data_IF_543052769086
#
_entry.id   IF_543052769086
#
_cell.length_a   1.000
_cell.length_b   1.000
_cell.length_c   1.000
_cell.angle_alpha   90.00
_cell.angle_beta   90.00
_cell.angle_gamma   90.00
#
_symmetry.space_group_name_H-M   'P 1'
#
loop_
_entity.id
_entity.type
_entity.pdbx_description
1 polymer ?
#
# COMPACT_ATOMS: atom_id res chain seq x y z
N UNK A 1 -28.10 -10.49 16.30
CA UNK A 1 -27.67 -9.06 16.30
C UNK A 1 -26.63 -8.94 16.96
N UNK A 2 -25.77 -9.14 16.29
CA UNK A 2 -24.04 -9.07 16.80
C UNK A 2 -23.72 -7.94 17.22
N UNK A 3 -23.56 -7.67 18.43
CA UNK A 3 -22.93 -6.68 19.06
C UNK A 3 -21.57 -6.37 18.02
N UNK A 4 -21.97 -4.78 17.24
CA UNK A 4 -20.81 -4.42 16.66
C UNK A 4 -19.42 -4.07 18.03
N UNK A 5 -18.46 -4.82 17.75
CA UNK A 5 -17.17 -4.68 18.86
C UNK A 5 -16.97 -3.36 18.16
N UNK A 6 -17.15 -2.54 19.66
CA UNK A 6 -16.38 -1.12 19.30
C UNK A 6 -14.80 -1.25 19.53
N UNK A 7 -15.13 -0.46 17.69
CA UNK A 7 -13.09 -0.30 16.73
C UNK A 7 -12.59 0.32 17.89
N UNK A 8 -11.79 0.01 18.42
CA UNK A 8 -10.82 0.74 19.11
C UNK A 8 -9.26 0.88 18.68
N UNK A 9 -9.67 1.87 17.45
CA UNK A 9 -9.06 2.37 16.77
C UNK A 9 -7.83 3.34 16.48
N UNK A 10 -7.04 3.73 16.27
CA UNK A 10 -6.94 5.05 15.25
C UNK A 10 -6.25 4.82 13.55
N UNK A 11 -6.37 5.91 12.66
CA UNK A 11 -5.99 5.73 11.69
C UNK A 11 -4.84 7.20 11.35
N UNK A 12 -4.14 7.20 11.07
CA UNK A 12 -2.50 7.57 10.87
C UNK A 12 -2.97 8.23 8.61
N UNK A 13 -3.11 8.70 8.51
CA UNK A 13 -3.45 9.00 7.36
C UNK A 13 -2.30 10.04 6.51
N UNK A 14 -1.06 9.29 6.92
CA UNK A 14 0.27 9.82 6.49
C UNK A 14 0.60 8.76 5.32
N UNK A 15 0.68 8.96 4.16
CA UNK A 15 0.91 7.96 3.27
C UNK A 15 2.27 7.45 3.11
N UNK A 16 3.16 7.75 4.01
CA UNK A 16 4.24 7.38 4.14
C UNK A 16 5.27 6.94 5.77
N UNK A 17 4.01 6.41 6.43
CA UNK A 17 3.78 6.60 7.91
C UNK A 17 5.08 5.12 8.02
N UNK A 18 6.41 5.66 9.41
CA UNK A 18 7.19 5.13 9.12
C UNK A 18 8.76 5.57 8.62
N UNK A 19 8.52 6.51 7.57
CA UNK A 19 10.00 6.36 6.52
C UNK A 19 10.32 7.58 7.29
N UNK A 20 10.39 8.25 8.48
CA UNK A 20 11.38 9.34 8.86
C UNK A 20 11.26 8.99 10.80
N UNK A 21 12.40 9.70 10.92
CA UNK A 21 13.13 9.35 12.09
C UNK A 21 12.17 9.81 13.45
N UNK A 22 11.26 11.19 13.22
CA UNK A 22 9.82 11.50 13.64
C UNK A 22 9.11 10.42 14.00
N UNK A 23 9.16 9.48 12.93
CA UNK A 23 7.98 8.28 13.20
C UNK A 23 7.72 7.20 14.41
N UNK A 24 9.03 6.86 14.47
CA UNK A 24 9.71 6.33 15.19
C UNK A 24 9.94 6.45 16.60
N UNK A 25 9.68 7.90 16.74
CA UNK A 25 9.89 8.86 17.69
C UNK A 25 8.79 9.10 18.32
N UNK A 26 8.10 9.10 17.60
CA UNK A 26 6.08 9.12 17.87
C UNK A 26 5.62 8.29 18.43
N UNK A 27 6.10 7.03 17.43
CA UNK A 27 5.41 5.22 17.83
C UNK A 27 6.03 4.99 19.38
N UNK A 28 7.62 6.11 19.61
CA UNK A 28 7.48 5.77 21.85
C UNK A 28 6.46 6.79 22.19
N UNK A 29 6.06 7.53 21.95
CA UNK A 29 4.83 8.02 22.82
C UNK A 29 3.06 7.35 22.83
N UNK A 30 3.30 6.88 21.23
CA UNK A 30 2.35 6.13 20.69
C UNK A 30 2.45 4.37 22.13
N UNK A 31 3.59 4.42 21.88
CA UNK A 31 3.76 2.86 23.19
C UNK A 31 3.68 3.23 24.66
N UNK A 32 3.76 4.41 25.05
CA UNK A 32 3.01 4.55 26.60
C UNK A 32 1.96 4.55 27.12
N UNK A 33 0.75 5.39 25.60
CA UNK A 33 -0.10 5.54 25.58
C UNK A 33 -0.92 3.70 25.56
N UNK A 34 -0.22 2.72 25.17
CA UNK A 34 -0.86 1.62 25.10
C UNK A 34 0.03 0.98 25.75
N UNK A 35 1.03 1.03 26.70
CA UNK A 35 0.98 0.47 28.32
C UNK A 35 0.08 0.74 28.85
N UNK A 36 0.03 1.98 28.94
CA UNK A 36 -1.14 2.34 30.13
C UNK A 36 -2.85 2.33 30.04
N UNK A 37 -2.86 2.49 29.45
CA UNK A 37 -4.59 2.10 28.55
C UNK A 37 -5.03 0.87 27.61
N UNK A 38 -4.34 0.11 27.13
CA UNK A 38 -4.06 -0.83 26.44
C UNK A 38 -4.82 -0.35 25.05
N UNK A 39 -4.60 0.86 24.53
CA UNK A 39 -5.21 1.46 23.36
C UNK A 39 -3.90 1.92 22.89
N UNK A 40 -4.43 2.28 21.37
CA UNK A 40 -5.16 1.54 20.43
C UNK A 40 -4.79 -0.24 20.17
N UNK A 41 -6.09 -0.50 20.38
CA UNK A 41 -5.92 -2.27 19.57
C UNK A 41 -5.46 -2.41 18.55
N UNK A 42 -5.64 -1.22 17.06
CA UNK A 42 -5.73 -1.01 15.88
C UNK A 42 -5.02 0.00 15.95
N UNK A 43 -4.11 0.23 14.77
CA UNK A 43 -3.32 1.48 13.89
C UNK A 43 -3.78 0.93 12.61
N UNK A 44 -4.64 1.81 11.89
CA UNK A 44 -4.38 1.84 10.52
C UNK A 44 -3.87 2.74 9.76
N UNK A 45 -2.87 2.10 8.81
CA UNK A 45 -1.55 3.36 8.40
C UNK A 45 -1.49 3.17 7.26
N UNK A 46 -1.11 3.92 6.27
CA UNK A 46 -0.07 3.76 4.61
C UNK A 46 1.34 3.35 5.23
N UNK A 47 1.57 2.52 4.74
CA UNK A 47 2.87 1.48 4.78
C UNK A 47 3.76 2.61 3.80
N UNK A 48 5.32 3.09 4.38
CA UNK A 48 6.43 3.53 3.55
C UNK A 48 6.41 2.77 2.19
N UNK A 49 6.81 3.49 0.75
CA UNK A 49 7.22 3.02 -0.79
C UNK A 49 8.32 2.77 -0.06
N UNK A 50 9.27 2.68 0.78
CA UNK A 50 11.00 2.45 0.77
C UNK A 50 10.96 2.56 2.27
N UNK A 51 11.98 1.45 2.32
CA UNK A 51 12.93 1.93 3.68
C UNK A 51 11.89 0.90 4.85
N UNK A 52 11.49 -0.52 4.31
CA UNK A 52 10.50 -0.90 5.52
C UNK A 52 11.04 -1.25 6.67
N UNK A 53 12.63 -1.58 7.14
CA UNK A 53 13.19 -1.93 7.67
C UNK A 53 12.28 -1.19 9.33
N UNK A 54 12.69 0.26 8.87
CA UNK A 54 11.72 1.12 10.35
C UNK A 54 10.55 0.81 10.53
N UNK A 55 9.67 0.86 9.15
CA UNK A 55 8.39 0.55 9.59
C UNK A 55 8.03 -0.84 10.57
N UNK A 56 8.72 -1.76 9.87
CA UNK A 56 8.73 -3.26 10.73
C UNK A 56 9.62 -3.18 12.50
N UNK A 57 10.06 -2.65 12.27
CA UNK A 57 10.89 -2.08 14.15
C UNK A 57 9.89 -1.04 14.97
N UNK A 58 9.04 -0.29 14.16
CA UNK A 58 7.72 0.30 14.49
C UNK A 58 6.80 -0.79 14.95
N UNK A 59 6.25 -1.48 13.78
CA UNK A 59 4.89 -2.07 14.36
C UNK A 59 5.56 -3.51 15.14
N UNK A 60 6.53 -3.79 15.57
CA UNK A 60 7.57 -4.88 16.25
C UNK A 60 6.89 -4.20 17.92
N UNK A 61 7.57 -2.90 17.98
CA UNK A 61 7.52 -2.06 18.98
C UNK A 61 6.34 -1.64 19.63
N UNK A 62 5.10 -1.18 18.88
CA UNK A 62 3.64 -1.47 18.86
C UNK A 62 3.06 -2.44 18.61
N UNK A 63 3.18 -4.00 19.26
CA UNK A 63 2.78 -4.75 19.78
C UNK A 63 2.24 -5.40 18.68
N UNK A 64 2.94 -5.75 17.41
CA UNK A 64 2.21 -5.59 15.94
C UNK A 64 0.53 -5.31 15.56
N UNK A 65 0.38 -4.21 16.32
CA UNK A 65 -0.79 -3.77 15.61
C UNK A 65 -1.29 -2.63 14.61
N UNK A 66 0.08 -2.28 13.73
CA UNK A 66 -0.26 -1.35 12.37
C UNK A 66 -0.05 -2.50 11.18
N UNK A 67 -1.41 -1.55 10.05
CA UNK A 67 -2.09 -2.07 9.14
C UNK A 67 -0.65 -2.35 8.77
N UNK A 68 -0.37 -3.34 7.93
CA UNK A 68 0.72 -3.41 6.54
C UNK A 68 0.48 -4.05 5.40
N UNK A 69 0.22 -3.02 4.13
CA UNK A 69 -0.05 -3.17 2.98
C UNK A 69 1.28 -2.78 2.44
N UNK A 70 1.01 -3.45 0.80
CA UNK A 70 1.91 -3.03 -0.11
C UNK A 70 0.86 -2.30 -1.18
N UNK A 71 1.95 -1.24 -1.86
CA UNK A 71 1.60 -0.32 -3.18
C UNK A 71 2.04 -0.89 -4.46
N UNK A 72 1.70 -1.60 -4.74
CA UNK A 72 1.83 -1.78 -6.18
C UNK A 72 1.57 -1.16 -7.13
N UNK A 73 -0.07 -0.80 -6.90
CA UNK A 73 -0.47 -0.45 -8.16
C UNK A 73 -1.07 -0.90 -9.75
N UNK A 74 0.38 -1.52 -10.18
CA UNK A 74 0.81 -2.16 -11.19
C UNK A 74 1.68 -3.08 -11.10
N UNK A 75 2.36 -3.95 -11.68
CA UNK A 75 3.10 -5.14 -11.83
C UNK A 75 4.17 -4.85 -13.46
N UNK A 76 3.75 -4.19 -14.54
CA UNK A 76 3.81 -3.75 -15.85
C UNK A 76 5.19 -2.69 -15.90
N UNK A 77 6.08 -3.10 -15.80
CA UNK A 77 7.32 -2.12 -15.72
C UNK A 77 6.72 -0.93 -16.86
N UNK A 78 6.88 -1.16 -17.92
CA UNK A 78 5.96 0.43 -18.77
C UNK A 78 4.96 0.87 -18.29
N UNK A 79 4.08 0.35 -17.78
CA UNK A 79 2.60 1.03 -16.67
C UNK A 79 3.39 2.02 -15.90
N UNK A 80 4.80 1.42 -14.72
CA UNK A 80 4.71 1.87 -13.79
C UNK A 80 5.68 3.23 -14.29
N UNK A 81 6.35 2.87 -15.40
CA UNK A 81 6.98 3.68 -16.11
C UNK A 81 6.67 5.03 -16.51
N UNK A 82 5.40 4.84 -17.02
CA UNK A 82 4.35 5.83 -17.92
C UNK A 82 4.04 6.91 -16.43
N UNK A 83 3.66 6.17 -15.62
CA UNK A 83 2.83 6.80 -14.25
C UNK A 83 4.23 7.63 -13.44
N UNK A 84 5.30 7.71 -13.75
CA UNK A 84 6.83 7.50 -12.99
C UNK A 84 6.64 6.79 -11.49
N UNK A 85 6.30 5.75 -11.43
CA UNK A 85 6.28 5.19 -10.46
C UNK A 85 7.34 4.53 -10.39
N UNK A 86 8.24 4.61 -9.44
CA UNK A 86 9.39 4.11 -8.78
C UNK A 86 8.98 3.11 -7.95
N UNK A 87 8.75 1.37 -8.25
CA UNK A 87 8.77 0.81 -7.33
C UNK A 87 9.86 0.15 -6.44
N UNK A 88 9.45 -1.22 -5.51
CA UNK A 88 10.55 -1.91 -5.60
C UNK A 88 10.62 -3.27 -6.50
N UNK A 89 11.85 -4.19 -6.60
CA UNK A 89 12.11 -4.93 -7.55
C UNK A 89 10.96 -6.14 -6.68
N UNK A 90 10.40 -7.32 -7.44
CA UNK A 90 9.39 -8.11 -7.23
C UNK A 90 10.06 -9.05 -6.19
N UNK A 91 10.94 -9.23 -5.80
CA UNK A 91 12.15 -10.04 -4.86
C UNK A 91 11.73 -9.13 -3.37
N UNK A 92 12.50 -7.61 -3.71
CA UNK A 92 11.66 -7.02 -2.00
C UNK A 92 10.43 -7.26 -1.73
N UNK A 93 9.21 -7.33 -2.82
CA UNK A 93 7.87 -7.63 -2.43
C UNK A 93 7.99 -8.68 -1.84
N UNK A 94 8.55 -9.35 -2.39
CA UNK A 94 8.18 -11.34 -1.92
C UNK A 94 8.82 -10.96 -0.66
N UNK A 95 9.96 -10.50 -0.43
CA UNK A 95 10.65 -10.85 0.74
C UNK A 95 9.55 -9.66 2.11
N UNK A 96 9.28 -8.53 1.65
CA UNK A 96 8.21 -7.90 2.42
C UNK A 96 7.18 -8.57 2.85
N UNK A 97 6.29 -9.55 1.91
CA UNK A 97 5.34 -10.30 1.96
C UNK A 97 5.47 -11.38 3.12
N UNK A 98 6.72 -12.33 2.95
CA UNK A 98 6.66 -13.05 3.93
C UNK A 98 6.98 -12.50 5.70
N UNK A 99 7.49 -11.07 5.59
CA UNK A 99 7.68 -10.46 6.97
C UNK A 99 6.13 -10.15 7.63
N UNK A 100 5.20 -9.52 6.53
CA UNK A 100 3.80 -9.71 7.07
C UNK A 100 3.54 -10.90 7.43
N UNK A 101 3.35 -12.28 6.34
CA UNK A 101 2.88 -13.49 6.89
C UNK A 101 3.37 -14.16 8.09
N UNK A 102 4.65 -13.81 8.79
CA UNK A 102 5.54 -13.80 10.04
C UNK A 102 4.68 -13.55 11.13
N UNK A 103 4.18 -12.14 11.23
CA UNK A 103 3.13 -11.30 11.92
C UNK A 103 1.66 -11.95 11.93
N UNK A 104 1.54 -12.98 11.09
CA UNK A 104 -0.18 -13.36 11.20
C UNK A 104 -1.01 -12.49 10.17
N UNK A 105 -0.40 -11.41 9.47
CA UNK A 105 -1.42 -10.62 8.84
C UNK A 105 -1.65 -11.05 7.37
N UNK A 106 -2.49 -10.46 7.21
CA UNK A 106 -2.58 -10.98 5.28
C UNK A 106 -1.90 -9.93 4.93
N UNK A 107 -1.47 -10.27 3.45
CA UNK A 107 -0.62 -9.57 2.80
C UNK A 107 -1.54 -9.08 1.82
N UNK A 108 -2.03 -7.57 1.61
CA UNK A 108 -3.01 -6.94 0.61
C UNK A 108 -2.04 -6.18 -0.12
N UNK A 109 -2.25 -6.07 -1.29
CA UNK A 109 -2.10 -4.74 -2.57
C UNK A 109 -3.15 -4.07 -3.23
N UNK A 110 -3.29 -2.61 -3.78
CA UNK A 110 -3.82 -2.32 -4.12
C UNK A 110 -3.05 -1.87 -5.69
N UNK A 111 -4.51 -1.99 -6.99
CA UNK A 111 -4.03 -2.23 -8.22
C UNK A 111 -5.21 -1.27 -8.89
N UNK A 112 -4.77 -0.34 -9.48
CA UNK A 112 -5.33 0.46 -10.30
C UNK A 112 -4.97 0.16 -11.97
N UNK A 113 -6.78 0.36 -12.91
CA UNK A 113 -6.55 -0.25 -13.83
C UNK A 113 -8.00 0.39 -14.70
N UNK A 114 -7.42 0.66 -16.02
CA UNK A 114 -6.43 0.40 -16.53
C UNK A 114 -5.61 1.90 -16.52
N UNK A 115 -4.44 1.52 -15.94
CA UNK A 115 -3.16 2.82 -16.07
C UNK A 115 -2.72 2.76 -17.48
N UNK A 116 -2.42 4.15 -17.90
CA UNK A 116 -1.46 4.34 -19.30
C UNK A 116 -0.78 3.39 -19.59
N UNK A 117 -0.66 2.34 -20.63
CA UNK A 117 0.31 1.38 -21.17
C UNK A 117 0.01 0.24 -20.46
N UNK A 118 -1.01 -0.09 -19.75
CA UNK A 118 -1.72 -1.42 -18.57
C UNK A 118 -2.59 -2.29 -19.76
N UNK A 119 -2.22 -3.91 -20.33
CA UNK A 119 -3.05 -4.47 -21.31
C UNK A 119 -3.41 -5.22 -20.33
N UNK A 120 -4.71 -5.95 -21.00
CA UNK A 120 -5.70 -7.09 -20.27
C UNK A 120 -4.74 -7.96 -19.81
N UNK A 121 -3.59 -8.89 -20.78
CA UNK A 121 -2.35 -9.61 -20.72
C UNK A 121 -1.69 -9.26 -19.52
N UNK A 122 -1.25 -7.75 -19.04
CA UNK A 122 -0.70 -7.67 -18.39
C UNK A 122 -1.05 -7.56 -16.68
N UNK A 123 -2.29 -6.99 -16.97
CA UNK A 123 -3.04 -7.01 -15.52
C UNK A 123 -3.40 -8.52 -15.40
N UNK A 124 -3.42 -9.36 -16.10
CA UNK A 124 -4.06 -10.96 -15.86
C UNK A 124 -2.78 -11.34 -15.02
N UNK A 125 -1.27 -11.47 -15.93
CA UNK A 125 -0.24 -12.03 -15.17
C UNK A 125 0.09 -11.05 -13.94
N UNK A 126 0.00 -10.14 -13.68
CA UNK A 126 -0.14 -9.14 -12.83
C UNK A 126 -1.46 -9.76 -11.22
N UNK A 127 -1.87 -9.99 -11.81
CA UNK A 127 -2.76 -10.77 -10.94
C UNK A 127 -2.56 -12.32 -10.49
N UNK A 128 -2.26 -13.15 -11.58
CA UNK A 128 -1.62 -14.58 -11.20
C UNK A 128 -0.18 -14.27 -10.54
N UNK A 129 0.43 -13.47 -10.60
CA UNK A 129 1.90 -13.48 -9.41
C UNK A 129 1.33 -12.67 -8.29
N UNK A 130 -0.36 -12.78 -8.32
CA UNK A 130 -0.16 -11.89 -6.52
C UNK A 130 -1.01 -13.27 -5.85
N UNK A 131 -1.94 -13.84 -6.46
CA UNK A 131 -2.25 -15.20 -5.96
C UNK A 131 -1.19 -15.74 -5.57
N UNK A 132 -0.45 -16.43 -6.94
CA UNK A 132 0.67 -17.28 -6.73
C UNK A 132 1.50 -16.86 -5.39
N UNK A 133 1.40 -15.64 -5.00
CA UNK A 133 2.25 -15.15 -4.02
C UNK A 133 1.04 -14.94 -2.65
N UNK A 134 0.22 -15.52 -2.19
CA UNK A 134 -0.41 -14.97 -1.41
C UNK A 134 -1.27 -14.00 -0.97
N UNK A 135 -0.78 -12.97 -1.96
CA UNK A 135 -1.37 -11.23 -2.17
C UNK A 135 -2.51 -11.30 -2.71
N UNK A 136 -3.64 -10.67 -1.47
CA UNK A 136 -5.09 -9.99 -1.83
C UNK A 136 -4.93 -8.77 -2.84
N UNK A 137 -5.55 -9.14 -3.35
CA UNK A 137 -5.42 -7.22 -4.90
C UNK A 137 -7.09 -6.88 -4.63
N UNK A 138 -6.85 -5.26 -3.92
CA UNK A 138 -8.41 -4.56 -4.20
C UNK A 138 -8.03 -4.15 -5.28
N UNK A 139 -8.61 -4.20 -6.63
CA UNK A 139 -8.59 -3.46 -8.07
C UNK A 139 -9.58 -1.83 -7.71
N UNK A 140 -8.57 -0.66 -8.20
CA UNK A 140 -9.58 0.37 -8.79
C UNK A 140 -9.30 0.90 -9.71
N UNK A 141 -10.64 1.39 -10.62
CA UNK A 141 -10.34 1.65 -11.99
C UNK A 141 -9.75 3.29 -11.80
N UNK A 142 -9.02 3.62 -12.50
CA UNK A 142 -8.26 4.86 -12.95
C UNK A 142 -9.50 5.71 -13.39
N UNK A 143 -9.07 7.04 -12.25
CA UNK A 143 -10.03 8.51 -12.40
C UNK A 143 -9.17 9.72 -12.65
N UNK A 144 -9.56 10.37 -14.09
CA UNK A 144 -8.95 11.52 -14.41
C UNK A 144 -9.42 13.05 -13.28
N UNK A 145 -8.70 12.82 -12.64
CA UNK A 145 -8.74 13.91 -11.65
C UNK A 145 -8.42 15.20 -11.38
N UNK A 146 -9.05 16.31 -11.50
CA UNK A 146 -8.56 17.92 -12.05
C UNK A 146 -7.25 18.42 -11.06
N UNK A 147 -6.77 18.50 -11.75
CA UNK A 147 -5.00 18.56 -10.88
C UNK A 147 -3.83 17.80 -11.21
N UNK A 148 -4.64 16.24 -11.13
CA UNK A 148 -3.51 15.34 -11.31
C UNK A 148 -2.89 15.39 -12.19
N UNK A 149 -1.80 14.37 -12.18
CA UNK A 149 -0.56 14.24 -13.85
C UNK A 149 -1.64 13.77 -15.00
N UNK A 150 -2.18 13.19 -14.55
CA UNK A 150 -3.30 12.37 -15.64
C UNK A 150 -4.58 13.43 -15.82
N UNK A 151 -5.29 13.75 -15.12
CA UNK A 151 -6.46 15.24 -15.16
C UNK A 151 -6.02 16.43 -16.24
N UNK A 152 -4.44 16.55 -16.49
CA UNK A 152 -3.91 17.71 -17.08
C UNK A 152 -3.83 17.50 -18.62
N UNK A 153 -4.54 18.52 -19.37
CA UNK A 153 -4.71 18.36 -21.03
C UNK A 153 -3.69 17.81 -21.71
N UNK A 154 -2.76 18.27 -21.09
CA UNK A 154 -1.11 17.18 -21.76
C UNK A 154 -1.62 15.96 -21.83
N UNK A 155 -2.22 15.43 -20.59
CA UNK A 155 -1.84 13.83 -20.40
C UNK A 155 -2.78 13.00 -20.78
N UNK A 156 -4.20 14.02 -21.18
CA UNK A 156 -5.66 13.41 -21.92
C UNK A 156 -4.63 13.29 -23.21
N UNK A 157 -4.54 14.02 -23.71
CA UNK A 157 -4.07 14.53 -25.23
C UNK A 157 -2.93 13.32 -25.50
N UNK A 158 -2.32 13.32 -24.49
CA UNK A 158 -1.05 11.81 -24.92
C UNK A 158 -1.85 10.75 -25.36
N UNK A 159 -2.83 9.96 -24.45
CA UNK A 159 -3.39 9.22 -23.97
C UNK A 159 -4.82 8.99 -23.83
N UNK A 160 -5.33 9.66 -24.98
CA UNK A 160 -6.76 9.78 -25.30
C UNK A 160 -6.78 9.06 -26.83
N UNK A 161 -6.20 8.07 -26.79
CA UNK A 161 -5.66 7.31 -28.56
C UNK A 161 -6.42 5.73 -27.46
N UNK A 162 -7.86 5.17 -28.14
CA UNK A 162 -8.49 4.05 -28.00
C UNK A 162 -7.82 2.85 -28.14
N UNK A 163 -6.25 3.16 -28.35
CA UNK A 163 -5.60 1.59 -28.30
C UNK A 163 -4.94 1.69 -27.20
N UNK A 164 -4.88 2.61 -26.13
CA UNK A 164 -3.93 2.68 -24.98
C UNK A 164 -4.73 2.77 -23.62
N UNK A 165 -5.80 2.12 -23.70
CA UNK A 165 -7.24 1.89 -23.13
C UNK A 165 -8.00 0.51 -23.01
#
# INVERSE_FOLDING_TARGET
MSESSVEHEISIFDDNWGLFKKDAELADHILKVMEKYDWPQYISTHTPKSNWDRYIRINDKLKNRCEMGISMQSLSDDTLDNIKRNNWTRQQYIDYTKEIHKRGKPATTEIIVPLPGETEESYFEGMKFLMDNNITAGTYTTMMLCGAELGRDAAIKKYDNPECI
#
